data_IF_439722490364
#
_entry.id   IF_439722490364
#
_cell.length_a   1.000
_cell.length_b   1.000
_cell.length_c   1.000
_cell.angle_alpha   90.00
_cell.angle_beta   90.00
_cell.angle_gamma   90.00
#
_symmetry.space_group_name_H-M   'P 1'
#
loop_
_entity.id
_entity.type
_entity.pdbx_description
1 polymer ?
#
# COMPACT_ATOMS: atom_id res chain seq x y z
N UNK A 1 -0.13 9.15 4.17
CA UNK A 1 0.06 8.08 4.77
C UNK A 1 1.34 8.23 4.46
N UNK A 2 2.43 7.46 5.42
CA UNK A 2 3.73 7.64 5.43
C UNK A 2 4.45 5.89 5.28
N UNK A 3 5.27 5.55 4.46
CA UNK A 3 5.97 4.23 4.89
C UNK A 3 7.15 4.84 5.07
N UNK A 4 7.76 4.10 6.63
CA UNK A 4 9.41 4.30 6.87
C UNK A 4 10.30 3.32 6.05
N UNK A 5 11.09 3.76 5.27
CA UNK A 5 12.02 2.34 5.17
C UNK A 5 13.63 2.80 5.99
N UNK A 6 13.96 1.86 6.28
CA UNK A 6 15.31 1.81 7.12
C UNK A 6 15.99 0.98 6.04
N UNK A 7 17.36 1.51 5.89
CA UNK A 7 18.28 1.56 5.14
C UNK A 7 19.36 1.58 5.06
N UNK A 8 20.35 2.01 3.75
CA UNK A 8 21.92 2.06 3.94
C UNK A 8 22.25 3.38 3.33
N UNK A 9 20.77 4.14 2.68
CA UNK A 9 20.92 5.59 2.28
C UNK A 9 19.83 5.43 1.01
N UNK A 10 19.86 6.89 -0.04
CA UNK A 10 18.78 7.22 -0.37
C UNK A 10 19.13 8.51 -1.38
N UNK A 11 18.99 8.57 -2.75
CA UNK A 11 18.83 9.56 -3.41
C UNK A 11 17.64 10.28 -3.14
N UNK A 12 17.58 11.45 -1.96
CA UNK A 12 16.47 12.40 -1.65
C UNK A 12 15.98 12.94 -3.20
N UNK A 13 16.43 13.16 -4.28
CA UNK A 13 16.70 13.80 -5.74
C UNK A 13 15.81 13.18 -6.26
N UNK A 14 15.53 11.78 -6.21
CA UNK A 14 15.41 10.93 -7.31
C UNK A 14 13.56 11.44 -7.59
N UNK A 15 13.26 11.64 -8.88
CA UNK A 15 12.30 12.41 -9.43
C UNK A 15 10.91 11.28 -9.25
N UNK A 16 11.18 10.25 -9.17
CA UNK A 16 9.95 8.59 -8.99
C UNK A 16 9.55 8.75 -7.73
N UNK A 17 10.34 9.36 -6.79
CA UNK A 17 9.83 9.38 -5.54
C UNK A 17 9.39 10.65 -4.76
N UNK A 18 8.35 10.30 -3.84
CA UNK A 18 8.10 11.22 -2.75
C UNK A 18 8.77 11.12 -1.17
N UNK A 19 9.93 11.56 -0.96
CA UNK A 19 10.57 11.61 0.02
C UNK A 19 9.78 12.32 1.30
N UNK A 20 9.13 12.06 1.97
CA UNK A 20 8.81 12.81 3.62
C UNK A 20 10.28 13.92 3.85
N UNK A 21 9.70 15.01 4.38
CA UNK A 21 10.20 16.33 5.17
C UNK A 21 9.77 16.40 6.40
N UNK A 22 10.39 16.50 7.04
CA UNK A 22 9.76 17.16 8.92
C UNK A 22 9.23 18.69 8.89
N UNK A 23 8.18 18.97 8.44
CA UNK A 23 8.13 20.36 8.05
C UNK A 23 7.84 21.15 9.71
N UNK A 24 8.06 20.08 10.40
CA UNK A 24 7.53 20.81 11.93
C UNK A 24 9.14 21.17 12.45
N UNK A 25 10.04 20.93 11.66
CA UNK A 25 11.33 21.02 11.97
C UNK A 25 11.85 22.61 11.36
N UNK A 26 12.68 23.43 12.00
CA UNK A 26 13.42 24.93 11.19
C UNK A 26 14.66 24.08 10.68
N UNK A 27 15.30 24.24 9.52
CA UNK A 27 16.16 23.59 9.35
C UNK A 27 17.62 24.03 9.77
N UNK A 28 18.51 23.12 10.57
CA UNK A 28 19.94 23.37 11.08
C UNK A 28 19.84 25.29 11.61
N UNK A 29 18.94 24.82 12.71
CA UNK A 29 18.73 25.23 14.21
C UNK A 29 18.91 24.74 15.11
N UNK A 30 19.68 23.76 15.44
CA UNK A 30 20.02 22.91 15.94
C UNK A 30 19.65 22.69 17.53
N UNK A 31 18.28 22.83 16.95
CA UNK A 31 16.83 22.78 17.94
C UNK A 31 15.99 21.46 17.64
N UNK A 32 15.46 20.62 18.60
CA UNK A 32 14.67 19.58 18.19
C UNK A 32 12.84 20.42 18.22
N UNK A 33 12.31 21.53 17.24
CA UNK A 33 11.40 22.09 16.83
C UNK A 33 10.37 21.02 17.90
N UNK A 34 9.78 20.23 16.81
CA UNK A 34 8.44 19.75 16.72
C UNK A 34 8.47 18.70 17.85
N UNK A 35 9.48 18.23 19.10
CA UNK A 35 9.29 17.68 20.35
C UNK A 35 9.92 15.96 20.26
N UNK A 36 10.24 15.49 19.38
CA UNK A 36 10.42 14.13 18.84
C UNK A 36 11.22 13.57 18.99
N UNK A 37 12.78 14.22 19.89
CA UNK A 37 13.81 14.28 20.89
C UNK A 37 15.02 13.69 19.96
N UNK A 38 14.77 13.91 18.57
CA UNK A 38 15.36 13.94 17.23
C UNK A 38 15.58 15.89 16.56
N UNK A 39 16.73 16.04 16.38
CA UNK A 39 17.34 17.37 15.93
C UNK A 39 17.40 17.64 15.10
N UNK A 40 16.87 18.61 14.52
CA UNK A 40 16.77 18.64 13.11
C UNK A 40 16.95 17.68 12.14
N UNK A 41 15.54 16.85 12.43
CA UNK A 41 15.42 15.73 11.73
C UNK A 41 14.54 16.21 9.69
N UNK A 42 15.23 17.32 9.54
CA UNK A 42 14.34 17.66 8.25
C UNK A 42 14.50 16.87 7.28
N UNK A 43 15.11 15.84 6.90
CA UNK A 43 15.04 15.38 5.47
C UNK A 43 15.06 13.72 5.88
N UNK A 44 14.80 13.24 6.95
CA UNK A 44 14.31 12.15 7.33
C UNK A 44 15.94 11.90 9.07
N UNK A 45 16.25 10.68 9.14
CA UNK A 45 17.27 10.25 10.70
C UNK A 45 18.24 9.43 9.81
N UNK A 46 19.08 9.86 10.73
CA UNK A 46 20.88 9.09 9.93
C UNK A 46 21.21 8.72 11.70
N UNK A 47 20.75 7.18 11.93
CA UNK A 47 20.98 6.41 13.46
C UNK A 47 22.61 6.61 12.95
N UNK A 48 23.50 6.42 12.19
CA UNK A 48 24.64 6.17 12.15
C UNK A 48 25.35 7.76 12.84
N UNK A 49 24.78 8.53 12.45
CA UNK A 49 25.70 10.05 12.52
C UNK A 49 24.21 10.73 13.11
N UNK A 50 23.27 10.58 14.16
CA UNK A 50 22.28 11.40 14.58
C UNK A 50 21.72 12.58 14.22
N UNK A 51 21.66 12.37 12.87
CA UNK A 51 21.11 13.93 12.31
C UNK A 51 20.45 13.41 11.23
N UNK A 52 20.12 14.34 10.21
CA UNK A 52 19.30 14.09 9.30
C UNK A 52 20.19 14.19 7.82
N UNK A 53 21.55 13.63 8.26
CA UNK A 53 22.57 13.38 6.95
C UNK A 53 22.24 12.26 6.25
N UNK A 54 21.56 12.44 5.17
CA UNK A 54 20.80 11.03 4.20
C UNK A 54 21.78 10.97 3.02
N UNK A 55 22.91 9.69 2.78
CA UNK A 55 23.57 9.68 2.26
C UNK A 55 22.80 8.87 0.93
N UNK A 56 23.34 9.38 0.08
CA UNK A 56 23.11 8.51 -1.33
C UNK A 56 23.47 7.14 -1.40
N UNK A 57 22.66 6.14 -1.18
CA UNK A 57 22.65 4.60 -1.91
C UNK A 57 21.52 4.09 -3.32
N UNK A 58 21.99 3.19 -3.76
CA UNK A 58 20.92 2.26 -4.62
C UNK A 58 19.97 1.07 -4.13
N UNK A 59 20.59 0.63 -2.80
CA UNK A 59 19.66 -0.30 -2.40
C UNK A 59 18.41 0.23 -2.14
N UNK A 60 18.25 0.99 -0.85
CA UNK A 60 17.33 1.93 -0.14
C UNK A 60 16.85 2.58 -0.71
N UNK A 61 16.94 3.39 -2.32
CA UNK A 61 16.59 4.02 -3.40
C UNK A 61 15.62 3.44 -4.47
N UNK A 62 16.01 1.67 -4.21
CA UNK A 62 15.30 0.63 -5.22
C UNK A 62 14.44 0.36 -4.15
N UNK A 63 14.34 0.04 -3.25
CA UNK A 63 13.45 -0.72 -1.81
C UNK A 63 12.54 0.81 -2.23
N UNK A 64 12.57 1.80 -2.10
CA UNK A 64 11.67 2.97 -1.92
C UNK A 64 10.78 3.03 -2.97
N UNK A 65 11.18 2.79 -4.67
CA UNK A 65 10.74 2.95 -5.70
C UNK A 65 9.35 1.96 -5.57
N UNK A 66 10.07 0.12 -4.98
CA UNK A 66 8.87 -0.64 -5.20
C UNK A 66 7.86 -0.16 -4.31
N UNK A 67 8.36 -0.18 -3.14
CA UNK A 67 7.20 0.75 -2.44
C UNK A 67 6.43 1.57 -2.51
N UNK A 68 6.92 2.42 -3.33
CA UNK A 68 6.20 3.82 -3.62
C UNK A 68 6.37 4.65 -4.39
N UNK A 69 7.18 4.29 -5.77
CA UNK A 69 7.36 5.24 -6.84
C UNK A 69 5.87 5.75 -7.24
N UNK A 70 6.49 6.94 -7.79
CA UNK A 70 4.83 7.88 -8.05
C UNK A 70 4.73 7.44 -9.52
N UNK A 71 3.22 6.80 -9.49
CA UNK A 71 2.67 6.24 -10.32
C UNK A 71 1.77 7.19 -11.38
N UNK A 72 1.71 7.19 -12.75
CA UNK A 72 1.39 8.11 -13.88
C UNK A 72 1.90 9.49 -13.86
N UNK A 73 2.90 9.31 -13.83
CA UNK A 73 4.03 10.56 -14.08
C UNK A 73 4.55 10.65 -14.81
N UNK A 74 4.64 9.52 -15.60
CA UNK A 74 5.08 9.82 -17.19
C UNK A 74 6.74 9.54 -17.29
N UNK A 75 7.05 8.84 -16.09
CA UNK A 75 8.62 8.61 -16.07
C UNK A 75 8.68 7.14 -15.61
N UNK A 76 9.96 6.62 -15.82
CA UNK A 76 10.23 5.52 -14.55
C UNK A 76 9.57 4.45 -14.30
N UNK A 77 9.46 4.14 -13.27
CA UNK A 77 8.90 2.89 -12.62
C UNK A 77 6.95 3.14 -12.07
N UNK A 78 6.41 2.20 -11.35
CA UNK A 78 5.42 2.73 -10.02
C UNK A 78 5.52 1.80 -8.82
N UNK A 79 5.68 2.11 -7.98
CA UNK A 79 5.12 1.58 -6.75
C UNK A 79 4.38 1.24 -6.59
N UNK A 80 4.28 -0.03 -5.46
CA UNK A 80 2.76 -1.15 -5.06
C UNK A 80 1.90 0.44 -4.20
N UNK A 81 2.17 1.65 -3.64
CA UNK A 81 1.09 2.42 -3.35
C UNK A 81 1.66 3.76 -4.33
N UNK A 82 1.25 4.07 -5.25
CA UNK A 82 1.14 5.29 -6.26
C UNK A 82 1.21 6.56 -5.50
N UNK A 83 0.11 7.01 -4.34
CA UNK A 83 0.61 8.30 -3.78
C UNK A 83 0.36 7.94 -1.83
N UNK A 84 2.24 7.63 -1.79
CA UNK A 84 2.57 7.31 -0.17
C UNK A 84 3.42 8.26 -0.40
N UNK A 85 4.15 8.92 1.22
CA UNK A 85 5.52 9.13 1.23
C UNK A 85 6.44 8.35 1.75
N UNK A 86 7.81 8.24 1.27
CA UNK A 86 8.42 7.63 1.85
C UNK A 86 9.45 8.43 3.04
N UNK A 87 9.27 7.60 4.10
CA UNK A 87 10.64 8.27 5.44
C UNK A 87 11.69 7.71 5.13
N UNK A 88 12.40 8.38 4.85
CA UNK A 88 14.00 7.75 4.55
C UNK A 88 14.75 7.85 6.04
N UNK A 89 15.58 6.42 6.56
CA UNK A 89 16.00 6.37 8.00
C UNK A 89 17.33 5.35 7.59
N UNK A 90 18.63 6.19 8.15
CA UNK A 90 19.73 5.52 7.64
C UNK A 90 20.04 5.00 8.94
N UNK A 91 20.72 2.93 8.95
CA UNK A 91 21.73 2.38 9.75
C UNK A 91 22.40 1.54 9.13
N UNK A 92 23.67 1.02 9.89
CA UNK A 92 24.38 0.00 9.62
C UNK A 92 24.34 -1.19 10.10
N UNK A 93 22.97 -1.68 10.44
CA UNK A 93 22.16 -2.76 10.79
C UNK A 93 23.68 -3.48 12.32
N UNK A 94 23.41 -2.31 12.89
CA UNK A 94 24.20 -2.02 14.34
C UNK A 94 22.67 -2.24 15.26
N UNK A 95 22.45 -3.17 16.30
CA UNK A 95 21.10 -3.56 17.01
C UNK A 95 21.07 -2.00 17.46
N UNK A 96 21.85 -1.17 17.98
CA UNK A 96 21.87 -0.15 18.77
C UNK A 96 20.97 1.05 18.06
N UNK A 97 21.18 0.98 16.26
CA UNK A 97 20.67 2.33 15.83
C UNK A 97 20.16 1.53 14.93
N UNK A 98 19.35 0.48 14.89
CA UNK A 98 18.22 -0.26 14.21
C UNK A 98 17.49 0.19 15.45
N UNK A 99 17.63 0.12 17.03
CA UNK A 99 16.31 0.56 17.70
C UNK A 99 16.06 1.97 17.99
N UNK A 100 17.50 2.98 17.39
CA UNK A 100 17.15 4.35 17.23
C UNK A 100 16.15 4.33 16.40
N UNK A 101 16.69 3.89 15.42
CA UNK A 101 16.13 4.42 13.39
C UNK A 101 14.53 3.87 13.72
N UNK A 102 14.12 2.91 14.84
CA UNK A 102 12.34 2.42 14.85
C UNK A 102 12.35 3.38 16.00
N UNK A 103 12.83 3.75 17.26
CA UNK A 103 12.74 4.99 18.51
C UNK A 103 12.33 6.29 17.67
N UNK A 104 12.94 6.40 16.33
CA UNK A 104 12.47 7.30 15.38
C UNK A 104 11.16 7.38 14.82
N UNK A 105 10.89 6.49 13.87
CA UNK A 105 9.55 5.91 13.18
C UNK A 105 8.44 6.24 14.40
N UNK A 106 8.53 5.54 15.97
CA UNK A 106 7.67 5.62 16.55
C UNK A 106 7.21 6.82 17.46
N UNK A 107 8.40 7.70 17.26
CA UNK A 107 7.96 9.15 17.69
C UNK A 107 7.28 10.08 17.04
N UNK A 108 7.78 9.99 15.69
CA UNK A 108 6.28 10.86 14.51
C UNK A 108 5.40 10.13 14.58
N UNK A 109 4.95 8.77 14.98
CA UNK A 109 3.47 8.39 14.93
C UNK A 109 3.05 8.92 16.33
N UNK A 110 3.96 8.49 16.98
CA UNK A 110 3.14 9.37 18.66
C UNK A 110 2.61 10.58 18.94
N UNK A 111 3.87 11.31 18.04
CA UNK A 111 3.07 13.00 17.96
C UNK A 111 1.97 12.91 17.35
N UNK A 112 1.89 12.28 16.01
CA UNK A 112 0.29 11.86 15.50
C UNK A 112 -0.63 11.61 15.94
N UNK A 113 -0.29 10.55 16.66
CA UNK A 113 -1.29 9.91 17.28
C UNK A 113 -2.14 11.16 18.79
N UNK A 114 -1.26 11.42 19.13
CA UNK A 114 -1.68 12.29 20.52
C UNK A 114 -2.03 13.73 20.35
N UNK A 115 -1.66 14.15 19.05
CA UNK A 115 -1.89 15.59 18.61
C UNK A 115 -2.78 15.50 17.49
N UNK A 116 -3.74 14.14 16.86
CA UNK A 116 -4.74 14.15 16.30
C UNK A 116 -4.44 14.57 14.66
N UNK A 117 -2.86 14.16 14.49
CA UNK A 117 -2.10 14.72 13.04
C UNK A 117 -1.83 15.80 12.83
N UNK A 118 -2.15 17.14 14.25
CA UNK A 118 -1.43 18.50 13.89
C UNK A 118 0.00 18.58 13.85
N UNK A 119 1.06 17.25 14.60
CA UNK A 119 2.60 17.13 14.70
C UNK A 119 2.51 15.59 13.68
N UNK A 120 4.11 15.20 13.49
CA UNK A 120 4.15 14.09 12.88
C UNK A 120 3.51 13.58 12.18
N UNK A 121 3.46 12.14 11.50
CA UNK A 121 3.43 11.55 10.62
C UNK A 121 2.11 10.13 10.60
N UNK A 122 1.54 10.09 10.24
CA UNK A 122 0.71 8.92 9.57
C UNK A 122 1.79 7.50 9.28
N UNK A 123 2.60 7.07 9.78
CA UNK A 123 3.32 6.30 9.34
C UNK A 123 2.37 4.68 9.67
N UNK A 124 2.37 3.95 8.82
CA UNK A 124 1.62 2.88 8.72
C UNK A 124 2.57 1.57 8.80
N UNK A 125 3.59 1.74 7.84
CA UNK A 125 4.39 0.92 7.28
C UNK A 125 5.86 1.40 8.05
N UNK A 126 6.60 0.10 8.27
CA UNK A 126 8.02 0.25 8.26
C UNK A 126 8.59 -1.15 6.91
N UNK A 127 9.92 -0.95 6.44
CA UNK A 127 10.39 -1.79 5.76
C UNK A 127 11.67 -1.87 5.60
N UNK A 128 12.26 -3.11 6.29
CA UNK A 128 13.43 -3.67 6.62
C UNK A 128 13.89 -4.42 5.90
N UNK A 129 14.83 -4.04 4.53
CA UNK A 129 15.80 -4.86 3.65
C UNK A 129 16.75 -5.38 3.87
N UNK A 130 17.20 -5.43 5.44
CA UNK A 130 18.60 -5.90 5.86
C UNK A 130 18.35 -6.60 6.80
N UNK A 131 19.08 -7.35 7.61
CA UNK A 131 19.74 -8.75 8.83
C UNK A 131 20.81 -8.66 9.15
N UNK A 132 21.22 -9.83 9.96
CA UNK A 132 21.62 -10.58 9.96
C UNK A 132 21.65 -12.23 9.77
N UNK A 133 22.31 -12.78 9.43
CA UNK A 133 21.90 -14.05 8.95
C UNK A 133 22.40 -14.99 10.06
N UNK A 134 21.78 -16.33 10.38
CA UNK A 134 22.26 -17.09 10.99
C UNK A 134 22.27 -16.82 12.79
N UNK A 135 21.26 -16.13 13.04
CA UNK A 135 21.72 -15.77 14.30
C UNK A 135 20.46 -15.90 14.97
N UNK A 136 20.21 -16.10 16.55
CA UNK A 136 18.89 -16.31 17.49
C UNK A 136 18.52 -14.90 17.36
N UNK A 137 17.35 -15.00 17.35
CA UNK A 137 16.43 -13.44 18.05
C UNK A 137 16.61 -13.15 19.22
N UNK A 138 16.91 -14.39 19.89
CA UNK A 138 16.98 -14.51 21.41
C UNK A 138 18.20 -13.27 21.83
N UNK A 139 19.00 -13.46 21.06
CA UNK A 139 20.25 -12.66 21.50
C UNK A 139 20.41 -11.14 21.23
N UNK A 140 19.13 -10.54 20.65
CA UNK A 140 18.55 -9.82 20.27
C UNK A 140 17.20 -9.18 20.44
N UNK A 141 16.51 -9.57 21.54
CA UNK A 141 15.67 -8.88 22.26
C UNK A 141 14.88 -7.55 22.33
N UNK A 142 16.02 -6.44 22.38
CA UNK A 142 15.28 -5.16 22.33
C UNK A 142 15.03 -5.25 20.37
N UNK A 143 15.84 -5.28 19.56
CA UNK A 143 15.50 -5.16 18.01
C UNK A 143 13.99 -6.19 17.79
N UNK A 144 13.73 -7.15 18.71
CA UNK A 144 12.30 -7.88 18.35
C UNK A 144 11.09 -7.11 19.08
N UNK A 145 11.86 -6.58 20.39
CA UNK A 145 10.65 -5.56 21.24
C UNK A 145 10.34 -4.51 20.17
N UNK A 146 11.41 -3.85 19.39
CA UNK A 146 10.88 -2.93 18.67
C UNK A 146 9.56 -2.68 17.72
N UNK A 147 9.42 -4.31 17.31
CA UNK A 147 8.23 -4.53 16.10
C UNK A 147 6.89 -4.26 16.92
N UNK A 148 6.90 -4.77 17.79
CA UNK A 148 5.45 -4.74 18.95
C UNK A 148 5.50 -3.62 19.49
N UNK A 149 6.18 -2.32 19.84
CA UNK A 149 6.22 -0.95 20.34
C UNK A 149 5.48 -0.42 19.21
N UNK A 150 5.84 -0.68 17.95
CA UNK A 150 5.26 0.06 16.13
C UNK A 150 4.20 -0.64 16.80
N UNK A 151 3.92 -1.84 16.41
CA UNK A 151 2.71 -2.45 16.20
C UNK A 151 1.67 -1.70 17.26
N UNK A 152 1.77 -1.57 18.76
CA UNK A 152 0.83 -0.75 19.52
C UNK A 152 0.51 0.73 18.95
N UNK A 153 1.49 1.35 18.24
CA UNK A 153 0.98 2.68 17.69
C UNK A 153 0.66 2.14 16.15
N UNK A 154 -0.09 1.21 15.70
CA UNK A 154 -0.13 0.73 14.91
C UNK A 154 -0.10 0.32 13.39
N UNK A 155 1.62 0.54 13.35
CA UNK A 155 2.58 0.65 12.64
C UNK A 155 2.94 -1.22 12.35
N UNK A 156 2.80 -1.61 10.88
CA UNK A 156 3.02 -2.88 10.48
C UNK A 156 4.36 -3.02 9.86
N UNK A 157 5.13 -3.98 10.29
CA UNK A 157 7.00 -3.67 10.05
C UNK A 157 6.64 -4.95 8.64
N UNK A 158 7.58 -4.46 7.75
CA UNK A 158 7.88 -5.80 6.77
C UNK A 158 9.60 -6.37 6.98
N UNK A 159 9.91 -7.26 6.53
CA UNK A 159 11.38 -7.87 6.49
C UNK A 159 11.23 -8.87 5.63
N UNK A 160 12.88 -8.62 5.20
CA UNK A 160 13.06 -9.37 4.41
C UNK A 160 14.20 -10.51 4.58
N UNK A 161 14.22 -11.81 4.36
CA UNK A 161 14.64 -13.11 4.83
C UNK A 161 15.91 -12.99 4.53
N UNK A 162 17.23 -13.84 5.14
CA UNK A 162 18.24 -14.45 4.23
C UNK A 162 17.96 -14.38 2.82
N UNK A 163 18.90 -13.84 1.97
CA UNK A 163 19.14 -14.34 0.77
C UNK A 163 19.38 -15.98 0.54
N UNK A 164 20.16 -16.37 1.36
CA UNK A 164 20.54 -17.83 1.77
C UNK A 164 19.68 -18.86 1.58
N UNK A 165 19.62 -20.16 0.87
CA UNK A 165 18.49 -20.66 1.03
C UNK A 165 18.75 -21.91 2.15
N UNK A 166 18.61 -21.28 3.25
CA UNK A 166 18.65 -21.97 4.57
C UNK A 166 17.10 -22.08 5.20
N UNK A 167 16.55 -23.16 5.67
CA UNK A 167 15.19 -22.91 6.68
C UNK A 167 15.59 -22.49 8.38
N UNK A 168 14.89 -21.03 8.17
CA UNK A 168 15.05 -19.76 8.92
C UNK A 168 14.75 -20.68 10.55
N UNK A 169 13.46 -21.73 10.75
CA UNK A 169 13.17 -22.20 11.65
C UNK A 169 14.12 -23.01 12.47
N UNK A 170 15.34 -23.18 11.65
CA UNK A 170 16.51 -23.97 12.58
C UNK A 170 17.64 -23.29 12.44
N UNK A 171 18.15 -22.18 11.50
CA UNK A 171 19.47 -21.99 12.16
C UNK A 171 19.09 -19.92 12.13
N UNK A 172 17.69 -19.64 12.57
CA UNK A 172 17.60 -18.42 13.02
C UNK A 172 17.87 -16.97 11.72
N UNK A 173 17.53 -15.85 11.94
CA UNK A 173 17.46 -14.79 11.17
C UNK A 173 17.39 -13.45 11.97
N UNK A 174 17.98 -13.03 11.93
CA UNK A 174 17.15 -11.33 12.08
C UNK A 174 16.95 -10.40 11.27
N UNK A 175 15.85 -9.97 10.99
CA UNK A 175 14.70 -9.56 11.99
C UNK A 175 13.40 -10.85 11.80
N UNK A 176 14.01 -11.68 10.29
CA UNK A 176 12.60 -12.51 10.29
C UNK A 176 12.19 -13.17 10.79
N UNK A 177 13.43 -14.17 11.81
CA UNK A 177 12.80 -14.78 12.82
C UNK A 177 11.84 -14.07 14.62
N UNK A 178 12.01 -12.73 14.59
CA UNK A 178 11.48 -12.53 15.59
C UNK A 178 10.16 -12.39 15.79
N UNK A 179 9.30 -12.93 16.87
CA UNK A 179 7.88 -13.49 17.04
C UNK A 179 7.01 -12.82 17.20
N UNK A 180 7.05 -11.25 16.50
CA UNK A 180 6.05 -10.07 16.86
C UNK A 180 4.89 -10.62 15.53
N UNK A 181 3.84 -10.23 16.15
CA UNK A 181 2.57 -10.13 15.21
C UNK A 181 2.52 -9.39 14.37
N UNK A 182 3.31 -8.28 14.33
CA UNK A 182 3.44 -6.82 13.82
C UNK A 182 4.45 -6.72 12.84
N UNK A 183 5.36 -7.90 13.09
CA UNK A 183 6.13 -8.21 11.57
C UNK A 183 5.66 -9.29 10.56
N UNK A 184 5.77 -8.87 9.37
CA UNK A 184 5.38 -9.54 8.07
C UNK A 184 6.94 -10.45 7.48
N UNK A 185 6.86 -11.33 8.05
CA UNK A 185 8.13 -11.96 7.29
C UNK A 185 7.88 -12.14 5.83
N UNK A 186 9.60 -11.80 4.71
CA UNK A 186 9.01 -12.33 3.26
C UNK A 186 10.17 -13.04 2.65
N UNK A 187 9.84 -14.21 2.01
CA UNK A 187 10.47 -14.27 0.96
C UNK A 187 10.17 -14.61 -0.31
N UNK A 188 11.66 -14.83 -1.32
CA UNK A 188 11.49 -14.24 -2.42
C UNK A 188 10.91 -15.55 -3.75
N UNK A 189 9.95 -14.31 -4.17
CA UNK A 189 9.50 -15.37 -5.66
C UNK A 189 10.09 -14.77 -6.89
N UNK A 190 10.05 -15.85 -8.20
CA UNK A 190 10.40 -14.88 -9.59
C UNK A 190 9.08 -14.55 -10.18
N UNK A 191 9.37 -14.32 -11.56
CA UNK A 191 8.31 -14.00 -12.58
C UNK A 191 7.42 -14.98 -12.58
N UNK A 192 7.80 -16.50 -12.29
CA UNK A 192 7.44 -17.57 -12.55
C UNK A 192 6.97 -18.15 -11.58
N UNK A 193 6.55 -17.37 -10.98
CA UNK A 193 5.86 -17.62 -9.04
C UNK A 193 6.76 -19.09 -8.28
N UNK A 194 7.94 -19.21 -8.85
CA UNK A 194 9.42 -20.04 -7.92
C UNK A 194 10.02 -19.59 -6.99
N UNK A 195 10.05 -19.88 -5.67
CA UNK A 195 10.97 -20.09 -4.78
C UNK A 195 12.25 -19.86 -5.49
N UNK A 196 13.25 -19.59 -5.70
CA UNK A 196 14.56 -19.63 -6.07
C UNK A 196 15.61 -19.37 -5.59
N UNK A 197 15.61 -18.48 -4.66
CA UNK A 197 16.63 -17.93 -3.42
C UNK A 197 15.71 -17.26 -2.58
N UNK A 198 16.13 -17.35 -1.05
CA UNK A 198 15.34 -16.69 0.15
C UNK A 198 15.84 -17.85 1.03
N UNK A 199 15.46 -17.34 2.35
CA UNK A 199 15.33 -17.84 3.53
C UNK A 199 14.05 -18.34 3.35
N UNK A 200 13.52 -19.52 3.58
CA UNK A 200 12.32 -20.23 4.32
C UNK A 200 12.00 -20.65 6.01
N UNK A 201 10.94 -20.78 6.20
CA UNK A 201 10.43 -21.54 7.49
C UNK A 201 8.79 -21.70 7.43
N UNK A 202 8.36 -22.65 7.58
CA UNK A 202 7.05 -22.94 8.04
C UNK A 202 6.64 -22.15 9.06
N UNK A 203 7.16 -21.69 10.10
CA UNK A 203 6.88 -20.62 11.49
C UNK A 203 7.12 -19.43 11.54
N UNK A 204 8.92 -19.46 11.14
CA UNK A 204 9.04 -17.74 10.65
C UNK A 204 9.05 -17.29 9.59
N UNK A 205 8.33 -17.39 8.63
CA UNK A 205 8.48 -16.79 7.16
C UNK A 205 7.03 -16.61 7.22
N UNK A 206 6.64 -15.55 6.75
CA UNK A 206 5.12 -15.52 6.37
C UNK A 206 4.54 -15.69 5.33
N UNK A 207 5.04 -15.50 4.01
CA UNK A 207 4.49 -15.15 2.69
C UNK A 207 5.93 -14.87 1.94
N UNK A 208 5.66 -15.46 0.29
CA UNK A 208 6.42 -14.74 -0.75
C UNK A 208 5.86 -13.65 -1.24
N UNK A 209 7.21 -12.78 -1.67
CA UNK A 209 6.69 -11.81 -3.17
C UNK A 209 7.81 -11.66 -4.04
N UNK A 210 7.39 -11.20 -5.02
CA UNK A 210 8.22 -10.58 -6.14
C UNK A 210 9.56 -10.08 -5.88
N UNK A 211 10.99 -10.77 -6.03
CA UNK A 211 12.12 -10.09 -5.32
C UNK A 211 13.41 -10.61 -6.41
N UNK A 212 12.89 -11.45 -7.34
CA UNK A 212 14.34 -11.76 -8.34
C UNK A 212 14.02 -10.75 -9.89
N UNK A 213 14.42 -10.27 -10.28
CA UNK A 213 15.03 -9.57 -10.96
C UNK A 213 13.68 -8.05 -11.91
N UNK A 214 13.84 -7.61 -10.28
CA UNK A 214 12.90 -6.63 -9.86
C UNK A 214 13.31 -5.18 -10.53
N UNK A 215 12.94 -4.88 -11.33
CA UNK A 215 13.47 -3.03 -11.93
C UNK A 215 12.76 -2.02 -11.22
N UNK A 216 13.32 -0.85 -10.51
CA UNK A 216 12.65 -0.27 -9.69
C UNK A 216 14.30 1.18 -9.88
N UNK A 217 13.84 2.36 -9.03
CA UNK A 217 14.51 3.38 -9.12
C UNK A 217 16.25 2.94 -8.38
N UNK A 218 17.26 4.11 -9.07
CA UNK A 218 18.23 3.88 -8.55
C UNK A 218 19.26 4.78 -8.13
N UNK A 219 19.87 5.21 -7.40
CA UNK A 219 20.71 6.52 -7.19
C UNK A 219 20.78 7.30 -8.64
N UNK A 220 21.04 8.48 -8.68
CA UNK A 220 21.44 9.01 -9.87
C UNK A 220 20.13 9.12 -10.49
N UNK A 221 19.10 10.03 -10.11
CA UNK A 221 17.69 10.06 -10.62
C UNK A 221 17.36 8.83 -12.34
N UNK A 222 17.92 7.16 -11.63
CA UNK A 222 17.85 6.27 -12.82
C UNK A 222 17.42 5.27 -12.55
N UNK A 223 17.71 4.01 -13.36
CA UNK A 223 16.65 2.91 -12.99
C UNK A 223 17.25 1.52 -13.43
N UNK A 224 17.23 0.43 -12.93
CA UNK A 224 17.72 -0.55 -12.64
C UNK A 224 17.08 -2.07 -12.04
N UNK A 225 17.68 -2.84 -12.51
CA UNK A 225 17.64 -4.10 -12.27
C UNK A 225 18.00 -4.73 -10.85
N UNK A 226 17.75 -5.22 -9.54
CA UNK A 226 18.45 -5.86 -8.37
C UNK A 226 17.48 -7.28 -7.96
N UNK A 227 17.62 -7.97 -7.52
CA UNK A 227 17.54 -9.14 -7.20
C UNK A 227 17.91 -9.56 -5.45
N UNK A 228 16.95 -10.35 -4.30
CA UNK A 228 17.11 -9.94 -3.52
C UNK A 228 15.40 -10.33 -2.69
N UNK A 229 15.44 -11.23 -1.65
CA UNK A 229 14.18 -10.64 -0.70
C UNK A 229 14.08 -9.63 -0.52
N UNK A 230 15.44 -8.78 0.03
CA UNK A 230 15.56 -7.41 0.04
C UNK A 230 14.25 -6.25 -0.95
N UNK A 231 14.05 -6.63 -2.54
CA UNK A 231 13.06 -6.78 -3.34
C UNK A 231 11.80 -6.71 -2.83
N UNK A 232 11.63 -8.42 -2.22
CA UNK A 232 9.98 -8.79 -2.38
C UNK A 232 9.62 -8.12 -1.29
N UNK A 233 10.59 -7.86 0.50
CA UNK A 233 9.57 -6.93 1.82
C UNK A 233 9.16 -5.80 1.41
N UNK A 234 9.86 -4.99 0.56
CA UNK A 234 9.04 -3.33 0.05
C UNK A 234 7.50 -3.77 -0.69
N UNK A 235 7.49 -5.07 -1.28
CA UNK A 235 6.10 -5.04 -1.66
C UNK A 235 4.76 -5.27 -0.67
N UNK A 236 5.47 -5.34 0.33
CA UNK A 236 4.55 -5.78 1.74
C UNK A 236 4.22 -4.48 2.31
N UNK A 237 5.34 -4.01 2.37
CA UNK A 237 5.31 -2.29 3.10
C UNK A 237 3.98 -1.25 2.11
N UNK A 238 4.27 -1.77 1.10
CA UNK A 238 3.51 -0.81 -0.08
C UNK A 238 2.13 -1.34 -0.14
N UNK A 239 1.73 -2.47 0.04
CA UNK A 239 0.55 -3.25 0.53
C UNK A 239 -0.44 -2.89 1.73
N UNK A 240 0.61 -2.72 2.98
CA UNK A 240 0.20 -2.27 4.38
C UNK A 240 -0.22 -0.72 3.50
N UNK A 241 0.66 0.11 3.35
CA UNK A 241 0.36 1.40 3.15
C UNK A 241 -1.66 1.65 1.58
N UNK A 242 -1.11 0.97 0.38
CA UNK A 242 -2.26 1.03 0.23
C UNK A 242 -3.99 0.08 0.55
N UNK A 243 -3.83 -0.11 1.70
CA UNK A 243 -4.68 -1.16 2.11
C UNK A 243 -5.16 -0.28 3.25
N UNK A 244 -4.27 0.54 4.33
CA UNK A 244 -4.67 1.72 4.82
C UNK A 244 -5.04 2.60 4.29
N UNK A 245 -4.55 3.32 3.22
CA UNK A 245 -5.73 4.20 1.76
C UNK A 245 -6.46 3.76 1.55
N UNK A 246 -7.11 2.74 1.42
CA UNK A 246 -8.55 2.08 1.14
C UNK A 246 -8.96 1.43 2.01
N UNK A 247 -8.91 1.89 3.55
CA UNK A 247 -9.53 1.43 4.79
C UNK A 247 -11.22 2.42 4.57
N UNK A 248 -11.95 1.80 4.89
CA UNK A 248 -13.47 2.33 4.89
C UNK A 248 -13.33 3.37 6.53
N UNK A 249 -14.56 4.46 6.54
CA UNK A 249 -14.46 4.87 7.92
C UNK A 249 -14.52 4.43 9.56
N UNK A 250 -15.05 2.95 9.14
CA UNK A 250 -15.39 2.29 10.42
C UNK A 250 -13.83 1.33 10.59
N UNK A 251 -13.64 1.05 9.81
CA UNK A 251 -12.01 0.25 10.01
C UNK A 251 -11.30 1.52 10.60
N UNK A 252 -11.23 2.60 10.07
CA UNK A 252 -10.21 3.78 10.99
C UNK A 252 -10.69 4.33 11.85
N UNK A 253 -11.74 4.26 12.18
CA UNK A 253 -12.52 4.82 13.94
C UNK A 253 -12.48 3.78 15.02
N UNK A 254 -12.27 2.22 14.36
CA UNK A 254 -11.69 1.43 15.44
C UNK A 254 -10.51 1.26 15.34
N UNK A 255 -9.18 1.70 14.23
CA UNK A 255 -7.88 1.92 14.11
C UNK A 255 -7.27 3.06 14.89
N UNK A 256 -8.69 3.59 15.36
CA UNK A 256 -8.29 4.95 15.74
C UNK A 256 -8.25 4.87 17.20
N UNK A 257 -9.22 4.05 18.13
CA UNK A 257 -9.14 3.46 19.00
C UNK A 257 -8.60 2.26 19.46
N UNK A 258 -8.43 1.88 18.69
CA UNK A 258 -7.67 0.68 18.78
C UNK A 258 -6.60 0.39 17.90
N UNK A 259 -5.50 1.04 17.23
CA UNK A 259 -4.37 0.87 16.26
C UNK A 259 -3.88 -0.41 16.84
N UNK A 260 -3.56 -1.29 17.66
CA UNK A 260 -2.76 -2.25 18.01
C UNK A 260 -4.03 -3.38 17.50
N UNK A 261 -5.04 -3.61 17.90
CA UNK A 261 -5.72 -5.22 17.46
C UNK A 261 -6.26 -4.78 15.81
N UNK A 262 -6.38 -3.52 15.67
CA UNK A 262 -7.07 -2.62 14.42
C UNK A 262 -5.73 -3.53 13.38
N UNK A 263 -4.76 -2.85 13.24
CA UNK A 263 -3.80 -3.43 12.08
C UNK A 263 -3.66 -4.63 12.07
N UNK A 264 -3.28 -5.67 12.88
CA UNK A 264 -3.60 -6.83 13.03
C UNK A 264 -4.79 -7.32 11.81
N UNK A 265 -5.42 -6.98 11.81
CA UNK A 265 -6.65 -7.61 10.32
C UNK A 265 -5.78 -7.20 9.30
N UNK A 266 -5.20 -6.25 9.17
CA UNK A 266 -4.31 -6.10 7.71
C UNK A 266 -3.36 -7.06 7.47
N UNK A 267 -2.14 -7.65 8.69
CA UNK A 267 -2.10 -8.64 8.38
C UNK A 267 -2.74 -9.94 7.99
N UNK A 268 -3.87 -10.00 8.80
CA UNK A 268 -4.60 -11.42 8.30
C UNK A 268 -4.96 -11.34 7.15
N UNK A 269 -5.48 -10.19 6.40
CA UNK A 269 -6.18 -9.79 4.92
C UNK A 269 -5.22 -10.56 4.37
N UNK A 270 -3.53 -9.81 3.99
CA UNK A 270 -2.24 -10.38 3.67
C UNK A 270 -1.95 -11.62 3.35
N UNK A 271 -2.19 -12.62 4.56
CA UNK A 271 -1.65 -13.60 5.12
C UNK A 271 -3.41 -14.94 4.38
N UNK A 272 -4.31 -14.53 4.05
CA UNK A 272 -5.42 -15.27 4.06
C UNK A 272 -5.88 -15.00 2.74
N UNK A 273 -5.15 -13.99 1.73
CA UNK A 273 -5.43 -13.62 0.75
C UNK A 273 -4.30 -14.40 -0.57
N UNK A 274 -3.28 -14.50 -0.12
CA UNK A 274 -2.05 -15.61 -1.24
C UNK A 274 -2.63 -15.73 -2.34
N UNK A 275 -2.07 -15.98 -3.16
CA UNK A 275 -1.93 -17.02 -4.21
C UNK A 275 -1.20 -18.31 -3.75
N UNK A 276 -1.57 -19.10 -3.35
CA UNK A 276 -1.01 -20.44 -3.19
C UNK A 276 0.02 -21.02 -4.27
N UNK A 277 0.95 -21.21 -3.77
CA UNK A 277 2.19 -21.54 -5.11
C UNK A 277 2.34 -22.62 -4.44
N UNK A 278 3.00 -24.00 -4.85
CA UNK A 278 3.81 -25.29 -4.51
C UNK A 278 5.24 -25.43 -3.83
N UNK A 279 5.91 -24.16 -4.20
CA UNK A 279 7.04 -24.37 -3.91
C UNK A 279 6.99 -23.04 -2.45
N UNK A 280 5.99 -23.27 -1.99
CA UNK A 280 5.78 -22.06 -0.64
C UNK A 280 4.80 -22.96 0.78
N UNK A 281 4.68 -23.97 -0.02
CA UNK A 281 3.26 -25.09 0.65
C UNK A 281 4.42 -25.71 1.70
N UNK A 282 3.80 -25.33 3.07
CA UNK A 282 4.71 -25.84 4.23
C UNK A 282 6.31 -25.53 4.48
N UNK A 283 6.40 -24.24 3.44
CA UNK A 283 7.78 -23.63 3.60
C UNK A 283 7.58 -22.25 4.09
N UNK A 284 6.33 -21.49 4.10
CA UNK A 284 6.30 -20.77 4.67
C UNK A 284 4.87 -20.65 5.48
N UNK A 285 4.21 -19.89 6.10
CA UNK A 285 2.93 -19.88 7.02
C UNK A 285 1.95 -19.90 6.20
N UNK A 286 1.94 -18.96 5.47
CA UNK A 286 0.51 -18.77 4.53
C UNK A 286 0.76 -20.05 2.92
N UNK A 287 1.87 -20.47 3.07
CA UNK A 287 1.95 -21.32 1.62
C UNK A 287 1.70 -20.89 0.17
N UNK A 288 1.75 -19.28 0.43
CA UNK A 288 1.42 -18.24 -1.30
C UNK A 288 1.96 -16.67 -0.85
N UNK A 289 2.10 -16.60 -2.56
CA UNK A 289 2.67 -14.91 -2.86
C UNK A 289 1.59 -13.91 -2.54
N UNK A 290 2.20 -12.72 -2.01
CA UNK A 290 1.37 -11.89 -1.67
C UNK A 290 0.53 -11.60 -3.26
N UNK A 291 -1.07 -11.46 -3.13
CA UNK A 291 -1.82 -11.02 -4.04
C UNK A 291 -2.93 -9.72 -3.11
N UNK A 292 -2.42 -8.84 -3.37
CA UNK A 292 -2.95 -7.29 -3.20
C UNK A 292 -4.26 -7.11 -3.70
N UNK A 293 -4.65 -7.29 -4.58
CA UNK A 293 -5.97 -7.43 -4.76
C UNK A 293 -7.34 -8.22 -3.75
N UNK A 294 -7.05 -9.33 -3.86
CA UNK A 294 -7.39 -9.96 -2.70
C UNK A 294 -7.79 -9.85 -1.67
N UNK A 295 -6.52 -9.44 -1.38
CA UNK A 295 -5.84 -8.63 0.53
C UNK A 295 -6.82 -7.40 0.37
N UNK A 296 -7.04 -6.34 -0.79
CA UNK A 296 -8.51 -5.28 -0.43
C UNK A 296 -9.75 -5.58 -0.20
N UNK A 297 -10.19 -6.80 -1.08
CA UNK A 297 -11.10 -7.49 -1.39
C UNK A 297 -11.54 -8.04 0.05
N UNK A 298 -10.63 -8.64 0.95
CA UNK A 298 -10.69 -9.47 1.88
C UNK A 298 -10.88 -8.52 3.17
N UNK A 299 -10.22 -7.00 3.20
CA UNK A 299 -10.70 -5.87 3.70
C UNK A 299 -12.06 -5.60 3.64
N UNK A 300 -12.62 -5.45 2.06
CA UNK A 300 -13.55 -4.70 1.88
C UNK A 300 -14.74 -5.60 2.94
N UNK A 301 -15.20 -6.64 1.91
CA UNK A 301 -15.85 -8.10 2.51
C UNK A 301 -16.19 -7.92 4.15
N UNK A 302 -14.90 -8.30 4.85
CA UNK A 302 -14.96 -8.64 6.14
C UNK A 302 -14.96 -7.91 7.24
N UNK A 303 -14.44 -6.50 6.91
CA UNK A 303 -14.38 -5.39 8.16
C UNK A 303 -15.83 -4.18 7.60
N UNK A 304 -15.32 -3.96 6.54
CA UNK A 304 -15.91 -2.45 6.05
C UNK A 304 -17.55 -2.72 5.78
N UNK A 305 -18.19 -4.00 6.14
CA UNK A 305 -19.91 -4.42 5.60
C UNK A 305 -20.13 -2.90 4.66
N UNK A 306 -20.35 -3.35 3.42
CA UNK A 306 -20.61 -2.61 1.92
C UNK A 306 -20.49 -1.43 1.97
N UNK A 307 -18.83 -0.47 3.10
CA UNK A 307 -18.38 0.22 2.90
C UNK A 307 -17.16 0.22 2.28
N UNK A 308 -16.83 -0.34 1.28
CA UNK A 308 -16.04 -0.43 0.23
C UNK A 308 -15.95 0.08 -0.41
N UNK A 309 -14.31 0.85 -1.29
CA UNK A 309 -13.93 0.25 -2.70
C UNK A 309 -14.85 -0.05 -3.76
N UNK A 310 -15.74 0.16 -4.92
CA UNK A 310 -16.30 -0.07 -5.81
C UNK A 310 -15.56 -0.84 -6.73
N UNK A 311 -15.11 -2.21 -6.08
CA UNK A 311 -14.23 -2.51 -6.90
C UNK A 311 -14.58 -4.26 -6.88
N UNK A 312 -16.17 -4.61 -6.21
CA UNK A 312 -17.27 -5.86 -6.19
C UNK A 312 -18.12 -4.86 -6.62
N UNK A 313 -18.48 -3.63 -6.95
CA UNK A 313 -19.73 -3.20 -7.66
C UNK A 313 -19.49 -2.61 -8.92
N UNK A 314 -18.41 -2.78 -9.71
CA UNK A 314 -18.29 -2.76 -10.82
C UNK A 314 -17.90 -4.27 -11.53
N UNK A 315 -18.86 -5.11 -10.70
CA UNK A 315 -19.25 -6.25 -12.63
C UNK A 315 -20.70 -5.90 -12.60
N UNK A 316 -21.66 -4.61 -12.04
CA UNK A 316 -22.72 -4.54 -13.48
C UNK A 316 -22.71 -4.61 -14.62
N UNK A 317 -22.09 -5.98 -15.17
CA UNK A 317 -21.34 -5.40 -16.74
C UNK A 317 -22.69 -5.16 -17.73
N UNK A 318 -22.99 -3.37 -17.22
CA UNK A 318 -23.38 -2.31 -18.29
C UNK A 318 -23.19 -2.48 -19.81
N UNK A 319 -24.09 -2.67 -20.32
CA UNK A 319 -23.80 -2.58 -22.06
C UNK A 319 -24.96 -1.47 -22.50
N UNK A 320 -24.08 -0.77 -22.84
CA UNK A 320 -24.61 0.73 -23.27
C UNK A 320 -24.65 0.35 -24.55
N UNK A 321 -25.86 0.79 -25.32
CA UNK A 321 -25.93 0.80 -27.08
C UNK A 321 -27.27 1.26 -27.33
N UNK A 322 -27.61 1.94 -28.83
CA UNK A 322 -26.24 2.12 -29.43
C UNK A 322 -25.14 3.42 -29.29
N UNK A 323 -24.10 3.09 -28.95
CA UNK A 323 -23.03 4.07 -29.04
C UNK A 323 -22.02 3.85 -29.79
N UNK A 324 -21.66 5.05 -31.00
CA UNK A 324 -22.42 6.07 -30.58
C UNK A 324 -23.90 5.82 -30.71
N UNK A 325 -24.76 6.91 -30.19
CA UNK A 325 -26.28 7.41 -30.61
C UNK A 325 -26.57 8.79 -31.10
N UNK A 326 -28.25 8.16 -31.99
CA UNK A 326 -28.35 9.40 -32.60
C UNK A 326 -30.03 9.89 -31.47
N UNK A 327 -30.45 9.08 -31.49
CA UNK A 327 -32.02 9.22 -30.58
C UNK A 327 -32.19 9.03 -29.51
N UNK A 328 -31.90 7.84 -28.77
CA UNK A 328 -31.93 6.95 -28.16
C UNK A 328 -30.91 6.34 -27.57
N UNK A 329 -30.42 5.79 -26.36
CA UNK A 329 -29.70 5.54 -25.31
C UNK A 329 -30.13 4.50 -24.64
N UNK A 330 -29.60 2.95 -24.82
CA UNK A 330 -30.37 1.90 -24.00
C UNK A 330 -29.51 1.36 -23.20
N UNK A 331 -29.62 0.99 -21.97
CA UNK A 331 -28.41 0.77 -20.45
C UNK A 331 -29.19 -0.82 -20.15
N UNK A 332 -28.22 -1.67 -20.78
CA UNK A 332 -28.40 -3.14 -19.83
C UNK A 332 -28.01 -3.67 -18.82
N UNK A 333 -28.45 -4.35 -18.06
CA UNK A 333 -27.30 -4.99 -17.09
C UNK A 333 -27.53 -6.36 -17.15
N UNK A 334 -26.20 -7.03 -17.37
CA UNK A 334 -26.24 -8.43 -17.48
C UNK A 334 -26.24 -9.34 -16.02
N UNK A 335 -26.35 -8.50 -14.89
CA UNK A 335 -27.34 -9.18 -13.53
C UNK A 335 -28.38 -9.31 -13.55
N UNK A 336 -28.88 -10.16 -13.80
CA UNK A 336 -30.13 -10.49 -13.70
C UNK A 336 -30.80 -10.62 -12.56
N UNK A 337 -30.15 -10.63 -11.22
CA UNK A 337 -31.01 -10.29 -9.67
C UNK A 337 -30.73 -8.98 -9.42
N UNK A 338 -29.87 -7.85 -9.72
CA UNK A 338 -30.29 -6.51 -9.33
C UNK A 338 -31.75 -5.94 -10.00
N UNK A 339 -32.42 -5.41 -9.21
CA UNK A 339 -33.45 -5.14 -8.94
C UNK A 339 -33.34 -3.43 -8.21
N UNK A 340 -32.24 -3.40 -7.83
CA UNK A 340 -33.01 -1.84 -7.15
C UNK A 340 -32.72 -0.84 -8.41
N UNK A 341 -33.79 0.77 -7.59
CA UNK A 341 -33.72 1.45 -8.73
C UNK A 341 -32.53 2.56 -8.76
N UNK A 342 -32.54 2.81 -10.48
CA UNK A 342 -31.30 3.86 -10.69
C UNK A 342 -31.54 5.15 -11.13
N UNK A 343 -31.05 6.02 -11.24
CA UNK A 343 -31.22 7.19 -11.61
C UNK A 343 -30.14 7.37 -12.96
N UNK A 344 -30.59 7.62 -14.18
CA UNK A 344 -29.34 7.72 -15.19
C UNK A 344 -29.25 9.23 -15.73
N UNK A 345 -27.60 9.71 -15.36
CA UNK A 345 -27.30 11.33 -15.76
C UNK A 345 -26.68 11.14 -16.72
N UNK A 346 -26.77 12.51 -17.74
CA UNK A 346 -26.18 12.53 -19.15
C UNK A 346 -25.34 14.11 -18.80
N UNK A 347 -23.43 14.40 -18.56
CA UNK A 347 -23.47 15.55 -18.61
C UNK A 347 -22.30 15.46 -19.80
N UNK A 348 -22.33 16.76 -20.50
CA UNK A 348 -21.05 17.65 -21.24
C UNK A 348 -19.85 17.54 -21.03
N UNK A 349 -18.80 17.53 -21.83
CA UNK A 349 -17.44 17.77 -21.39
C UNK A 349 -17.40 18.83 -20.41
N UNK A 350 -18.16 19.84 -20.16
CA UNK A 350 -18.68 21.12 -19.41
C UNK A 350 -18.99 21.07 -18.32
N UNK A 351 -19.48 19.77 -18.01
CA UNK A 351 -19.91 19.36 -16.43
C UNK A 351 -21.09 19.63 -16.09
N UNK A 352 -22.01 20.21 -17.32
CA UNK A 352 -23.49 20.64 -17.63
C UNK A 352 -23.97 19.65 -18.03
N UNK A 353 -25.38 19.03 -16.54
CA UNK A 353 -26.48 18.20 -16.85
C UNK A 353 -27.41 18.08 -17.72
N UNK A 354 -27.47 17.53 -19.04
CA UNK A 354 -28.31 17.47 -19.84
C UNK A 354 -29.48 16.61 -19.65
N UNK A 355 -28.97 15.51 -19.33
CA UNK A 355 -30.63 14.67 -18.64
C UNK A 355 -30.09 14.45 -16.92
N UNK A 356 -31.53 14.08 -16.66
CA UNK A 356 -31.49 13.36 -15.20
C UNK A 356 -32.44 13.26 -15.38
N UNK A 357 -32.87 11.58 -15.44
CA UNK A 357 -33.91 10.69 -14.59
C UNK A 357 -34.05 10.93 -13.32
N UNK A 358 -35.35 10.43 -13.27
CA UNK A 358 -35.96 9.85 -11.60
C UNK A 358 -35.06 8.40 -11.33
N UNK A 359 -35.53 7.61 -9.90
CA UNK A 359 -35.27 6.54 -9.94
C UNK A 359 -36.30 5.99 -10.99
N UNK A 360 -35.54 4.66 -11.88
CA UNK A 360 -36.23 4.19 -12.24
C UNK A 360 -35.61 2.07 -12.55
N UNK A 361 -36.28 1.71 -12.57
CA UNK A 361 -35.86 -0.02 -12.89
C UNK A 361 -35.12 -0.30 -13.92
N UNK A 362 -33.91 -1.22 -13.64
CA UNK A 362 -33.29 -1.11 -14.91
C UNK A 362 -33.68 -1.58 -16.39
N UNK A 363 -35.04 -2.46 -15.73
CA UNK A 363 -35.86 -2.78 -17.00
C UNK A 363 -36.86 -1.60 -17.89
N UNK A 364 -36.84 -0.54 -17.70
CA UNK A 364 -37.04 0.67 -18.08
C UNK A 364 -35.80 1.46 -18.78
N UNK A 365 -34.78 1.73 -18.21
CA UNK A 365 -33.63 2.11 -19.03
C UNK A 365 -33.54 0.80 -20.20
N UNK A 366 -33.35 -0.59 -20.06
CA UNK A 366 -33.20 -1.38 -21.09
C UNK A 366 -34.40 -1.20 -22.67
N UNK A 367 -35.64 -1.38 -22.17
CA UNK A 367 -36.65 -1.44 -22.51
C UNK A 367 -37.38 0.48 -23.17
N UNK A 368 -37.27 1.13 -22.29
CA UNK A 368 -37.53 2.23 -23.17
C UNK A 368 -36.25 3.38 -23.51
N UNK A 369 -34.76 3.02 -22.86
CA UNK A 369 -34.00 3.67 -23.24
C UNK A 369 -34.17 5.37 -22.33
N UNK A 370 -33.26 5.86 -22.73
CA UNK A 370 -32.57 7.77 -22.53
C UNK A 370 -33.00 8.13 -24.09
N UNK A 371 -34.06 9.70 -23.95
CA UNK A 371 -34.31 9.97 -24.69
C UNK A 371 -33.14 11.06 -25.17
N UNK A 372 -31.96 11.25 -26.47
CA UNK A 372 -30.90 12.12 -26.56
C UNK A 372 -31.24 12.92 -27.20
N UNK A 373 -32.68 12.79 -28.20
CA UNK A 373 -33.06 13.71 -29.18
C UNK A 373 -32.38 15.29 -29.38
N UNK A 374 -31.80 15.85 -30.14
CA UNK A 374 -32.01 17.60 -29.87
C UNK A 374 -30.82 18.03 -29.18
N UNK A 375 -29.93 16.90 -28.59
CA UNK A 375 -27.94 17.42 -28.11
C UNK A 375 -27.36 17.19 -29.35
N UNK A 376 -26.30 18.13 -29.62
CA UNK A 376 -25.30 18.65 -30.29
C UNK A 376 -24.31 17.02 -30.65
N UNK A 377 -23.94 17.02 -31.89
CA UNK A 377 -23.13 15.15 -31.90
C UNK A 377 -21.53 15.61 -30.66
N UNK A 378 -21.54 14.77 -29.69
CA UNK A 378 -20.40 14.85 -29.40
C UNK A 378 -19.78 13.74 -28.37
N UNK A 379 -18.72 14.38 -27.26
CA UNK A 379 -18.65 13.54 -26.02
C UNK A 379 -19.19 13.87 -25.08
N UNK A 380 -20.05 12.57 -24.31
CA UNK A 380 -20.91 12.94 -23.07
C UNK A 380 -20.55 11.99 -22.03
N UNK A 381 -20.84 12.06 -20.41
CA UNK A 381 -20.48 11.41 -19.61
C UNK A 381 -21.55 10.81 -19.45
N UNK A 382 -22.06 9.58 -19.05
CA UNK A 382 -23.00 9.11 -18.63
C UNK A 382 -22.72 8.70 -17.34
N UNK A 383 -23.78 8.71 -16.62
CA UNK A 383 -23.66 7.87 -14.81
C UNK A 383 -25.06 7.55 -14.17
N UNK A 384 -24.55 6.46 -13.42
CA UNK A 384 -26.20 5.65 -13.01
C UNK A 384 -25.31 5.93 -11.77
N UNK A 385 -26.31 6.11 -10.85
CA UNK A 385 -27.10 6.34 -9.06
C UNK A 385 -27.78 5.63 -8.47
N UNK A 386 -27.14 4.87 -7.72
CA UNK A 386 -28.58 4.22 -6.46
C UNK A 386 -29.06 5.18 -6.06
N UNK A 387 -30.12 4.75 -4.89
CA UNK A 387 -30.76 5.63 -4.27
C UNK A 387 -30.02 6.17 -3.11
N UNK A 388 -29.28 5.85 -2.89
CA UNK A 388 -28.48 6.44 -1.86
C UNK A 388 -27.60 7.78 -2.61
N UNK A 389 -27.66 7.60 -3.51
CA UNK A 389 -27.16 9.20 -4.32
C UNK A 389 -25.43 8.04 -4.70
N UNK A 390 -25.32 7.41 -4.48
CA UNK A 390 -24.18 6.81 -4.69
C UNK A 390 -23.59 6.81 -6.35
N UNK A 391 -22.79 7.00 -6.79
CA UNK A 391 -22.81 6.88 -8.57
C UNK A 391 -22.01 5.57 -8.52
N UNK A 392 -22.97 4.33 -9.16
CA UNK A 392 -22.52 2.72 -9.31
C UNK A 392 -22.46 2.71 -10.57
N UNK A 393 -22.24 2.74 -11.71
CA UNK A 393 -20.87 3.27 -13.20
C UNK A 393 -21.29 4.53 -13.79
N UNK A 394 -20.19 4.37 -14.71
CA UNK A 394 -19.66 5.78 -15.55
C UNK A 394 -19.11 5.05 -16.73
N UNK A 395 -19.38 5.76 -17.77
CA UNK A 395 -19.10 5.37 -19.00
C UNK A 395 -18.88 6.51 -20.22
N UNK A 396 -18.08 7.16 -21.17
CA UNK A 396 -18.11 7.81 -22.25
C UNK A 396 -19.21 7.12 -22.98
N UNK A 397 -20.07 8.06 -23.68
CA UNK A 397 -21.55 7.83 -24.62
C UNK A 397 -20.93 9.45 -25.74
N UNK A 398 -21.41 8.84 -27.01
CA UNK A 398 -20.65 9.34 -28.30
C UNK A 398 -22.45 9.65 -29.20
N UNK A 399 -22.74 11.08 -28.86
CA UNK A 399 -23.96 11.71 -29.54
C UNK A 399 -23.28 12.02 -30.89
N UNK A 400 -24.13 11.56 -32.29
CA UNK A 400 -24.11 11.81 -33.64
C UNK A 400 -25.37 12.94 -34.09
#
# INVERSE_FOLDING_TARGET
IVIAIVDEGFDLLHQDIYFQKNYFEVPGNTLDDDGNGFTDDFYGWNATTHNDAITSNTHGTHVSGIAGAIGDNGIGVAGVNWHVSILPIITDVVESQVIEAYTYVFSLRELYNTTDGDKGYFIVATNSSFGIDLVSPDDYPLWCAMYDTLGKAGILSSAATTNGNYNVDVVGDMPTACSSDYLISVTNTNKFDQLLSGGFGATTIDLGAPGTSVYSTIAGNSYGTQTGTSMSAPHIAGAVALMMSGACTDFLDDYKTDPAATILFIKQYILESVDTLEDLEGVTVSGGRLNLYSALLKLAESYCNDAIFDIQNNLIDVKIFPNPAVDKIFISMNDKNYTRKLKAEIVNVLGEKIISTDYVSPHILKHEGLDITGNPGGTYLLSLYDENHIRVFSSGICLQ
#
